data_IF_958699625965
#
_entry.id   IF_958699625965
#
_cell.length_a   1.000
_cell.length_b   1.000
_cell.length_c   1.000
_cell.angle_alpha   90.00
_cell.angle_beta   90.00
_cell.angle_gamma   90.00
#
_symmetry.space_group_name_H-M   'P 1'
#
loop_
_entity.id
_entity.type
_entity.pdbx_description
1 polymer ?
#
# COMPACT_ATOMS: atom_id res chain seq x y z
N UNK A 1 12.72 -11.87 7.55
CA UNK A 1 13.74 -11.76 8.20
C UNK A 1 13.83 -10.51 8.07
N UNK A 2 14.57 -9.87 9.28
CA UNK A 2 14.77 -8.11 8.95
C UNK A 2 15.90 -7.65 8.16
N UNK A 3 15.68 -6.62 7.40
CA UNK A 3 16.95 -6.23 7.18
C UNK A 3 17.68 -4.87 7.54
N UNK A 4 18.71 -4.94 7.78
CA UNK A 4 19.49 -3.75 8.39
C UNK A 4 19.51 -2.62 8.37
N UNK A 5 19.38 -2.31 6.68
CA UNK A 5 19.84 -1.22 6.15
C UNK A 5 18.15 -0.33 5.87
N UNK A 6 16.78 -0.95 6.06
CA UNK A 6 15.34 -0.92 5.66
C UNK A 6 14.81 -0.36 6.72
N UNK A 7 15.00 0.44 6.87
CA UNK A 7 14.57 1.72 7.84
C UNK A 7 13.14 1.38 8.22
N UNK A 8 12.21 0.63 7.32
CA UNK A 8 10.71 0.26 7.53
C UNK A 8 11.27 -0.85 9.02
N UNK A 9 12.18 -1.98 8.84
CA UNK A 9 12.50 -2.82 9.25
C UNK A 9 13.25 -2.37 11.31
N UNK A 10 13.52 -0.94 10.92
CA UNK A 10 14.06 -0.63 12.00
C UNK A 10 12.77 0.10 12.69
N UNK A 11 12.23 0.14 12.43
CA UNK A 11 10.71 1.15 12.74
C UNK A 11 10.02 -0.23 13.65
N UNK A 12 9.63 -1.06 12.60
CA UNK A 12 9.36 -2.71 13.60
C UNK A 12 10.13 -3.36 14.70
N UNK A 13 11.23 -2.73 14.74
CA UNK A 13 12.16 -3.06 15.77
C UNK A 13 12.69 -2.07 16.76
N UNK A 14 11.67 -1.14 17.23
CA UNK A 14 11.76 -0.13 17.84
C UNK A 14 13.35 0.58 17.83
N UNK A 15 14.12 0.44 17.05
CA UNK A 15 15.11 1.44 16.75
C UNK A 15 15.27 2.70 16.44
N UNK A 16 13.61 3.19 15.76
CA UNK A 16 13.60 4.10 14.77
C UNK A 16 12.15 4.64 15.35
N UNK A 17 11.87 5.89 15.67
CA UNK A 17 10.45 6.48 16.17
C UNK A 17 9.44 6.24 14.94
N UNK A 18 8.44 5.62 15.31
CA UNK A 18 6.84 5.91 14.42
C UNK A 18 5.62 6.76 15.07
N UNK A 19 4.72 6.68 14.71
CA UNK A 19 3.60 7.11 14.87
C UNK A 19 2.89 5.95 14.33
N UNK A 20 2.64 4.93 15.58
CA UNK A 20 2.32 3.63 15.30
C UNK A 20 0.74 3.60 15.76
N UNK A 21 -0.25 3.20 14.60
CA UNK A 21 -1.17 3.35 14.47
C UNK A 21 -2.02 1.52 14.99
N UNK A 22 -1.40 0.65 14.75
CA UNK A 22 -1.83 -0.89 15.22
C UNK A 22 -0.54 -1.74 14.63
N UNK A 23 -0.74 -2.95 15.37
CA UNK A 23 0.26 -4.00 14.80
C UNK A 23 -0.47 -5.63 15.34
N UNK A 24 0.21 -6.35 14.57
CA UNK A 24 -0.86 -7.82 14.87
C UNK A 24 0.83 -8.96 14.61
N UNK A 25 0.62 -10.22 14.42
CA UNK A 25 2.18 -11.00 14.18
C UNK A 25 2.98 -10.72 12.95
N UNK A 26 1.84 -10.43 12.02
CA UNK A 26 2.24 -9.80 10.75
C UNK A 26 2.09 -8.47 9.73
N UNK A 27 1.33 -7.71 10.59
CA UNK A 27 1.37 -6.55 10.11
C UNK A 27 1.84 -5.62 10.93
N UNK A 28 2.23 -4.07 10.43
CA UNK A 28 2.28 -2.87 10.95
C UNK A 28 2.14 -1.67 10.46
N UNK A 29 0.89 -1.22 11.04
CA UNK A 29 0.64 0.41 10.68
C UNK A 29 0.81 1.40 11.44
N UNK A 30 1.62 2.60 10.54
CA UNK A 30 1.63 3.88 11.07
C UNK A 30 1.58 5.16 10.42
N UNK A 31 1.73 6.13 10.80
CA UNK A 31 1.36 7.11 9.79
C UNK A 31 2.76 7.37 8.93
N UNK A 32 2.23 8.01 7.54
CA UNK A 32 3.46 8.56 7.12
C UNK A 32 3.97 10.00 7.51
N UNK A 33 5.24 10.38 7.30
CA UNK A 33 5.48 11.03 7.97
C UNK A 33 6.46 12.39 6.94
N UNK A 34 5.87 12.14 5.38
CA UNK A 34 6.00 13.20 4.40
C UNK A 34 4.65 12.39 3.66
N UNK A 35 3.23 13.11 4.64
CA UNK A 35 2.18 12.59 4.01
C UNK A 35 1.88 13.23 2.88
N UNK A 36 0.64 13.02 1.91
CA UNK A 36 0.18 13.35 0.86
C UNK A 36 -1.01 14.48 1.30
N UNK A 37 -1.44 13.92 2.24
CA UNK A 37 -3.01 14.36 2.88
C UNK A 37 -2.68 14.35 4.42
N UNK A 38 -3.44 14.96 5.11
CA UNK A 38 -3.61 14.59 6.47
C UNK A 38 -4.48 13.35 6.78
N UNK A 39 -3.41 12.50 7.67
CA UNK A 39 -4.29 10.89 7.84
C UNK A 39 -3.75 10.05 6.51
N UNK A 40 -3.05 10.50 5.87
CA UNK A 40 -2.25 9.40 5.10
C UNK A 40 -1.28 8.61 5.83
N UNK A 41 -1.47 6.90 5.76
CA UNK A 41 -0.99 5.71 6.73
C UNK A 41 -0.13 4.94 5.77
N UNK A 42 0.00 4.13 6.40
CA UNK A 42 1.18 3.14 5.57
C UNK A 42 0.58 1.63 6.21
N UNK A 43 1.04 0.35 5.87
CA UNK A 43 0.37 -0.71 6.04
C UNK A 43 1.43 -1.69 6.05
N UNK A 44 2.00 -2.22 6.49
CA UNK A 44 3.77 -2.87 6.54
C UNK A 44 3.46 -4.63 6.78
N UNK A 45 4.36 -5.47 6.14
CA UNK A 45 4.43 -6.69 6.27
C UNK A 45 5.86 -6.53 7.73
N UNK A 46 5.40 -6.98 8.66
CA UNK A 46 6.43 -7.14 9.53
C UNK A 46 7.69 -7.88 9.31
N UNK A 47 7.00 -9.13 8.47
CA UNK A 47 8.71 -10.00 7.19
C UNK A 47 9.15 -8.56 6.25
N UNK A 48 10.35 -8.32 6.17
CA UNK A 48 10.77 -7.92 5.13
C UNK A 48 10.89 -8.67 4.04
N UNK A 49 10.23 -8.12 2.90
CA UNK A 49 10.09 -8.29 1.12
C UNK A 49 10.10 -7.01 0.81
N UNK A 50 10.74 -7.09 -0.38
CA UNK A 50 10.72 -5.83 -1.21
C UNK A 50 9.45 -5.28 -1.41
N UNK A 51 8.58 -6.31 -2.04
CA UNK A 51 7.33 -5.60 -2.66
C UNK A 51 6.57 -6.90 -2.66
N UNK A 52 5.24 -6.66 -3.51
CA UNK A 52 3.96 -7.44 -3.55
C UNK A 52 4.47 -9.03 -4.30
N UNK A 53 5.00 -8.66 -5.22
CA UNK A 53 5.62 -9.96 -5.93
C UNK A 53 6.62 -10.99 -4.63
N UNK A 54 7.33 -10.47 -4.13
CA UNK A 54 8.58 -11.08 -3.09
C UNK A 54 7.82 -11.25 -1.58
N UNK A 55 6.59 -11.38 -1.28
CA UNK A 55 6.13 -11.22 -0.51
C UNK A 55 5.23 -12.52 -0.12
N UNK A 56 5.89 -13.29 0.93
CA UNK A 56 4.62 -14.09 1.46
C UNK A 56 3.12 -13.83 1.36
N UNK A 57 2.56 -15.44 0.48
CA UNK A 57 0.71 -14.69 0.87
C UNK A 57 -0.10 -14.41 1.80
N UNK A 58 0.52 -15.72 3.09
CA UNK A 58 0.13 -15.31 4.22
C UNK A 58 0.31 -14.00 5.34
N UNK A 59 1.33 -13.15 5.05
CA UNK A 59 1.79 -11.67 4.80
C UNK A 59 0.60 -11.05 4.51
N UNK A 60 0.73 -11.02 2.81
CA UNK A 60 -0.20 -10.37 2.71
C UNK A 60 -1.87 -10.35 2.37
N UNK A 61 -2.55 -11.91 2.75
CA UNK A 61 -3.81 -12.15 3.70
C UNK A 61 -3.63 -11.47 4.86
N UNK A 62 -2.83 -10.76 5.81
CA UNK A 62 -2.59 -10.09 6.85
C UNK A 62 -3.15 -8.51 6.60
N UNK A 63 -2.50 -7.94 5.42
CA UNK A 63 -2.60 -6.73 5.37
C UNK A 63 -3.63 -6.18 4.96
N UNK A 64 -5.20 -6.98 4.64
CA UNK A 64 -6.37 -5.87 3.87
C UNK A 64 -6.83 -5.75 5.63
N UNK A 65 -6.78 -7.14 5.98
CA UNK A 65 -7.90 -6.70 7.44
C UNK A 65 -7.01 -5.81 8.45
N UNK A 66 -5.88 -5.33 8.68
CA UNK A 66 -5.65 -4.33 9.56
C UNK A 66 -5.57 -3.16 8.63
N UNK A 67 -5.51 -2.97 7.43
CA UNK A 67 -5.75 -2.02 6.26
C UNK A 67 -7.17 -1.69 6.69
N UNK A 68 -8.31 -2.68 7.02
CA UNK A 68 -9.86 -2.28 7.04
C UNK A 68 -9.57 -1.41 9.06
N UNK A 69 -9.07 -1.59 9.98
CA UNK A 69 -9.02 -1.23 10.82
C UNK A 69 -8.72 -0.44 11.36
N UNK A 70 -7.76 0.02 10.24
CA UNK A 70 -6.88 1.68 10.34
C UNK A 70 -7.95 2.73 9.02
N UNK A 71 -8.12 1.78 8.45
CA UNK A 71 -8.98 2.48 7.56
C UNK A 71 -10.73 3.50 8.12
N UNK A 72 -11.04 2.30 8.83
CA UNK A 72 -12.41 2.31 10.07
C UNK A 72 -12.23 4.14 11.02
N UNK A 73 -10.76 3.77 11.27
CA UNK A 73 -10.72 4.62 12.36
C UNK A 73 -10.42 6.01 11.96
N UNK A 74 -9.64 6.17 10.47
CA UNK A 74 -10.07 6.94 9.82
C UNK A 74 -10.71 8.19 9.19
N UNK A 75 -11.73 6.68 8.78
CA UNK A 75 -13.19 7.01 8.26
C UNK A 75 -14.02 7.72 9.78
N UNK A 76 -13.84 7.33 10.81
CA UNK A 76 -14.91 7.81 11.64
C UNK A 76 -14.04 9.49 12.46
N UNK A 77 -12.40 9.42 12.35
CA UNK A 77 -11.96 10.42 12.97
C UNK A 77 -12.26 11.66 11.85
N UNK A 78 -11.72 11.41 10.68
CA UNK A 78 -11.20 12.60 9.86
C UNK A 78 -12.82 12.57 9.03
N UNK A 79 -13.43 11.91 8.40
CA UNK A 79 -14.71 11.86 7.85
C UNK A 79 -14.22 12.10 6.26
N UNK A 80 -13.21 11.66 5.78
CA UNK A 80 -13.16 11.86 4.08
C UNK A 80 -14.20 11.33 3.41
N UNK A 81 -14.01 12.32 2.19
CA UNK A 81 -14.93 11.68 0.76
C UNK A 81 -14.38 10.27 0.35
N UNK A 82 -13.35 9.70 0.49
CA UNK A 82 -13.41 9.07 -0.06
C UNK A 82 -11.98 8.08 0.67
N UNK A 83 -11.29 7.12 0.23
CA UNK A 83 -10.38 6.26 0.61
C UNK A 83 -9.84 5.72 -0.80
N UNK A 84 -8.19 6.12 -1.20
CA UNK A 84 -7.09 5.06 -1.88
C UNK A 84 -6.22 4.32 -0.95
N UNK A 85 -6.48 2.64 -1.34
CA UNK A 85 -5.33 2.10 -0.90
C UNK A 85 -4.49 1.50 -2.36
N UNK A 86 -2.51 2.07 -2.01
CA UNK A 86 -2.22 1.98 -3.39
C UNK A 86 -1.04 1.19 -2.44
N UNK A 87 -0.55 0.22 -3.77
CA UNK A 87 0.85 -0.16 -3.12
C UNK A 87 1.61 -0.24 -4.54
N UNK A 88 2.24 -0.11 -4.54
CA UNK A 88 3.00 0.04 -5.62
C UNK A 88 4.43 -0.60 -5.58
N UNK A 89 4.50 -1.06 -7.14
CA UNK A 89 6.01 -2.03 -7.07
C UNK A 89 7.35 -1.19 -8.45
N UNK A 90 7.97 -1.06 -7.85
CA UNK A 90 9.12 -0.57 -8.55
C UNK A 90 8.91 0.98 -8.61
N UNK A 91 10.14 1.58 -9.32
CA UNK A 91 9.93 3.44 -9.22
C UNK A 91 9.17 3.95 -10.18
N UNK A 92 9.03 2.85 -11.19
CA UNK A 92 7.87 3.56 -12.38
C UNK A 92 6.41 3.88 -11.85
N UNK A 93 6.07 2.72 -10.80
CA UNK A 93 5.34 2.76 -9.83
C UNK A 93 5.31 4.29 -8.98
N UNK A 94 6.20 4.57 -8.16
CA UNK A 94 6.22 5.30 -7.54
C UNK A 94 7.09 4.65 -6.36
N UNK A 95 7.41 3.28 -5.94
CA UNK A 95 7.83 2.92 -4.83
C UNK A 95 9.68 3.33 -4.66
N UNK A 96 9.46 4.20 -3.19
CA UNK A 96 10.74 4.94 -2.51
C UNK A 96 11.22 3.85 -1.71
N UNK A 97 10.68 3.09 -1.01
CA UNK A 97 10.93 2.12 -0.08
C UNK A 97 10.66 0.66 -0.53
N UNK A 98 11.66 0.45 -0.37
CA UNK A 98 12.22 -1.23 -0.51
C UNK A 98 11.73 -2.41 0.64
N UNK A 99 10.37 -2.06 0.96
CA UNK A 99 9.67 -2.87 2.13
C UNK A 99 8.35 -2.71 1.87
N UNK A 100 7.67 -3.90 1.76
CA UNK A 100 6.57 -4.08 1.48
C UNK A 100 5.47 -3.07 2.41
N UNK A 101 4.88 -2.00 1.69
CA UNK A 101 3.79 -1.24 2.28
C UNK A 101 2.31 -0.77 1.43
N UNK A 102 1.34 -0.76 1.72
CA UNK A 102 0.23 0.03 1.31
C UNK A 102 -0.07 0.96 1.70
N UNK A 103 -0.41 2.19 0.98
CA UNK A 103 -0.92 3.48 1.26
C UNK A 103 -2.03 3.35 1.48
N UNK A 104 -2.78 4.24 2.67
CA UNK A 104 -3.91 4.70 2.74
C UNK A 104 -3.83 5.95 2.70
N UNK A 105 -4.55 6.46 1.49
CA UNK A 105 -4.78 7.95 1.39
C UNK A 105 -6.16 8.53 1.54
N UNK A 106 -6.93 9.21 2.92
CA UNK A 106 -7.92 9.81 2.41
C UNK A 106 -8.08 11.14 1.76
N UNK A 107 -9.22 10.96 0.95
CA UNK A 107 -9.49 12.14 -0.20
C UNK A 107 -10.58 12.86 0.25
N UNK A 108 -10.79 14.39 -0.70
CA UNK A 108 -11.75 14.95 -0.71
C UNK A 108 -12.02 15.02 -2.21
N UNK A 109 -13.18 15.42 -2.43
CA UNK A 109 -12.82 15.86 -3.83
C UNK A 109 -12.22 17.31 -4.20
N UNK A 110 -11.45 17.25 -4.96
CA UNK A 110 -11.24 18.48 -5.66
C UNK A 110 -9.92 18.72 -5.03
N UNK A 111 -9.28 17.59 -4.25
CA UNK A 111 -7.99 17.71 -3.27
C UNK A 111 -6.43 17.95 -3.68
N UNK A 112 -6.80 18.24 -5.50
CA UNK A 112 -5.75 18.05 -6.32
C UNK A 112 -4.98 16.79 -6.41
N UNK A 113 -4.91 15.89 -6.01
CA UNK A 113 -4.42 14.24 -6.33
C UNK A 113 -4.78 13.94 -7.84
N UNK A 114 -3.75 13.68 -8.13
CA UNK A 114 -3.87 13.10 -9.48
C UNK A 114 -3.80 11.71 -9.80
N UNK A 115 -4.63 11.37 -8.81
CA UNK A 115 -4.90 9.56 -8.61
C UNK A 115 -6.31 8.76 -9.68
N UNK A 116 -6.86 9.56 -9.88
CA UNK A 116 -8.09 8.93 -10.77
C UNK A 116 -7.80 9.46 -12.53
N UNK A 117 -7.92 8.25 -12.85
CA UNK A 117 -7.91 8.18 -14.51
C UNK A 117 -8.85 8.22 -15.17
N UNK A 118 -8.71 8.69 -16.45
CA UNK A 118 -10.45 8.95 -17.30
C UNK A 118 -10.37 7.55 -17.58
N UNK A 119 -11.60 7.17 -18.36
CA UNK A 119 -12.04 5.99 -18.62
C UNK A 119 -12.45 6.57 -19.90
N UNK A 120 -12.21 5.26 -20.86
CA UNK A 120 -12.60 5.55 -22.08
C UNK A 120 -12.64 3.80 -23.08
N UNK A 121 -13.24 3.80 -23.30
CA UNK A 121 -13.59 1.99 -24.20
C UNK A 121 -11.93 1.81 -24.88
N UNK A 122 -11.32 0.56 -24.67
CA UNK A 122 -10.44 0.36 -25.03
C UNK A 122 -10.31 -0.57 -26.38
N UNK A 123 -9.38 -0.84 -27.70
CA UNK A 123 -9.86 -1.71 -28.66
C UNK A 123 -9.77 -3.46 -28.26
N UNK A 124 -10.73 -4.00 -28.49
CA UNK A 124 -10.93 -5.25 -27.92
C UNK A 124 -9.94 -5.78 -28.79
N UNK A 125 -9.57 -6.22 -30.20
CA UNK A 125 -8.70 -6.80 -30.47
C UNK A 125 -7.06 -7.13 -29.07
N UNK A 126 -7.23 -5.56 -28.78
CA UNK A 126 -5.92 -5.61 -28.11
C UNK A 126 -5.85 -5.97 -27.16
N UNK A 127 -7.09 -5.67 -26.12
CA UNK A 127 -6.87 -6.34 -24.62
C UNK A 127 -7.03 -8.05 -25.47
N UNK A 128 -7.76 -8.47 -26.07
CA UNK A 128 -7.61 -9.92 -26.30
C UNK A 128 -6.25 -10.52 -26.29
N UNK A 129 -5.66 -9.73 -27.46
CA UNK A 129 -4.31 -10.13 -27.34
C UNK A 129 -3.36 -9.82 -25.94
N UNK A 130 -3.32 -9.03 -25.44
CA UNK A 130 -3.23 -9.10 -23.89
C UNK A 130 -3.13 -9.62 -22.73
N UNK A 131 -4.63 -10.19 -23.26
CA UNK A 131 -5.46 -11.60 -22.24
C UNK A 131 -4.74 -12.64 -22.72
N UNK A 132 -3.87 -12.80 -23.84
CA UNK A 132 -3.78 -14.06 -24.03
C UNK A 132 -2.31 -14.39 -23.83
N UNK A 133 -1.47 -13.21 -23.65
CA UNK A 133 -0.22 -13.25 -23.26
C UNK A 133 -0.34 -13.96 -21.55
N UNK A 134 -1.41 -12.66 -20.96
CA UNK A 134 -1.33 -13.19 -19.56
C UNK A 134 -1.51 -14.37 -19.19
N UNK A 135 -2.48 -14.78 -19.87
CA UNK A 135 -2.91 -16.15 -18.83
C UNK A 135 -2.17 -17.01 -19.82
N UNK A 136 -0.89 -17.05 -20.94
CA UNK A 136 0.01 -18.12 -21.29
C UNK A 136 1.24 -18.08 -19.58
N UNK A 137 1.07 -17.00 -19.01
CA UNK A 137 1.97 -16.60 -18.11
C UNK A 137 1.45 -16.76 -16.76
N UNK A 138 0.37 -17.48 -16.86
CA UNK A 138 -0.47 -17.77 -15.41
C UNK A 138 -0.21 -19.03 -14.97
N UNK A 139 0.68 -19.94 -15.68
CA UNK A 139 0.62 -21.08 -15.21
C UNK A 139 1.59 -21.64 -14.24
#
# INVERSE_FOLDING_TARGET
MADTDCNFCKIIAGEMPSFKLYEDDRTYAMMDINPFQDGHCLVLTRAHCVDLLAADPADLAAILPAGQIVARAINAALEPEGLNLIQAIGPAAGQTVYHYHTHIFPRTLNDGALMNWGHSPGDMGRIEAVYNKIMAAME
#
